data_IF_077848898459
#
_entry.id   IF_077848898459
#
_cell.length_a   1.000
_cell.length_b   1.000
_cell.length_c   1.000
_cell.angle_alpha   90.00
_cell.angle_beta   90.00
_cell.angle_gamma   90.00
#
_symmetry.space_group_name_H-M   'P 1'
#
loop_
_entity.id
_entity.type
_entity.pdbx_description
1 polymer ?
#
# COMPACT_ATOMS: atom_id res chain seq x y z
N UNK A 1 12.32 19.49 34.48
CA UNK A 1 13.09 20.17 33.30
C UNK A 1 12.31 21.15 32.68
N UNK A 2 12.68 22.02 32.70
CA UNK A 2 11.96 23.09 31.71
C UNK A 2 12.41 22.88 30.38
N UNK A 3 11.13 22.24 29.90
CA UNK A 3 11.65 22.28 27.98
C UNK A 3 11.77 23.51 27.56
N UNK A 4 13.17 23.14 26.62
CA UNK A 4 13.62 24.38 26.20
C UNK A 4 12.68 24.95 25.10
N UNK A 5 12.39 26.35 25.61
CA UNK A 5 11.49 26.85 24.26
C UNK A 5 11.17 26.73 23.16
N UNK A 6 12.88 26.43 22.62
CA UNK A 6 12.91 26.19 20.96
C UNK A 6 12.81 24.32 20.42
N UNK A 7 11.73 23.35 21.56
CA UNK A 7 11.12 22.34 20.54
C UNK A 7 9.73 22.61 20.98
N UNK A 8 9.44 22.18 19.12
CA UNK A 8 7.99 21.81 19.16
C UNK A 8 7.19 21.22 20.16
N UNK A 9 6.25 21.35 20.27
CA UNK A 9 5.25 19.94 20.85
C UNK A 9 4.50 19.37 20.52
N UNK A 10 4.68 18.20 20.49
CA UNK A 10 4.26 16.93 19.48
C UNK A 10 3.22 16.55 20.58
N UNK A 11 1.59 16.31 19.69
CA UNK A 11 1.08 15.59 20.70
C UNK A 11 1.03 14.03 20.78
N UNK A 12 0.60 14.35 22.08
CA UNK A 12 1.50 12.33 22.77
C UNK A 12 -0.02 11.42 22.69
N UNK A 13 -1.07 12.20 22.77
CA UNK A 13 -2.26 11.60 22.61
C UNK A 13 -3.50 12.02 21.77
N UNK A 14 -3.68 11.00 20.84
CA UNK A 14 -5.02 11.01 19.83
C UNK A 14 -6.05 10.02 20.62
N UNK A 15 -7.38 10.95 21.27
CA UNK A 15 -8.30 10.55 21.52
C UNK A 15 -9.35 9.96 20.42
N UNK A 16 -9.99 8.92 20.52
CA UNK A 16 -10.98 8.35 19.56
C UNK A 16 -12.12 8.51 20.05
N UNK A 17 -13.14 8.98 19.76
CA UNK A 17 -14.51 8.67 20.34
C UNK A 17 -15.76 8.33 18.98
N UNK A 18 -15.38 7.12 19.62
CA UNK A 18 -16.51 6.63 18.31
C UNK A 18 -17.96 6.58 18.55
N UNK A 19 -18.41 7.49 17.97
CA UNK A 19 -20.09 7.47 17.54
C UNK A 19 -20.81 6.69 17.08
N UNK A 20 -20.43 5.63 16.21
CA UNK A 20 -21.37 4.46 15.73
C UNK A 20 -19.89 3.73 14.86
N UNK A 21 -20.44 2.49 14.43
CA UNK A 21 -19.20 1.65 13.48
C UNK A 21 -19.01 2.12 12.13
N UNK A 22 -19.52 3.76 11.72
CA UNK A 22 -18.90 4.73 10.79
C UNK A 22 -18.91 6.00 10.75
N UNK A 23 -19.18 6.27 12.21
CA UNK A 23 -18.44 7.94 12.50
C UNK A 23 -17.78 8.08 13.95
N UNK A 24 -17.12 8.96 13.46
CA UNK A 24 -15.56 9.07 14.72
C UNK A 24 -15.62 10.55 15.00
N UNK A 25 -15.31 10.83 16.38
CA UNK A 25 -14.30 12.10 16.40
C UNK A 25 -13.32 12.10 17.13
N UNK A 26 -12.40 12.42 16.03
CA UNK A 26 -10.65 12.56 16.61
C UNK A 26 -10.39 13.28 16.73
N UNK A 27 -9.70 13.83 17.85
CA UNK A 27 -9.29 14.85 18.77
C UNK A 27 -7.87 14.13 18.84
N UNK A 28 -6.74 15.78 18.82
CA UNK A 28 -5.84 15.56 18.77
C UNK A 28 -5.19 16.66 19.41
N UNK A 29 -4.60 16.68 20.75
CA UNK A 29 -4.01 17.75 21.28
C UNK A 29 -2.90 17.54 22.44
N UNK A 30 -1.78 18.60 22.92
CA UNK A 30 -1.62 19.54 21.98
C UNK A 30 -1.17 20.06 21.06
N UNK A 31 -1.04 21.19 20.22
CA UNK A 31 -0.38 21.06 19.04
C UNK A 31 -0.12 23.15 19.46
N UNK A 32 1.22 22.87 18.47
CA UNK A 32 1.46 24.69 18.57
C UNK A 32 0.50 25.16 17.39
N UNK A 33 0.52 26.71 17.86
CA UNK A 33 -0.44 27.20 16.90
C UNK A 33 0.08 27.31 15.70
N UNK A 34 -1.43 27.00 14.80
CA UNK A 34 -1.45 27.67 13.38
C UNK A 34 -1.56 25.87 13.24
N UNK A 35 -0.65 24.68 13.52
CA UNK A 35 -0.86 23.57 13.38
C UNK A 35 -2.10 23.02 13.60
N UNK A 36 -3.03 22.96 13.72
CA UNK A 36 -4.47 22.94 13.97
C UNK A 36 -5.38 22.66 12.61
N UNK A 37 -4.82 24.08 11.96
CA UNK A 37 -5.09 24.32 10.63
C UNK A 37 -4.64 23.78 9.68
N UNK A 38 -3.56 23.77 9.36
CA UNK A 38 -2.81 23.05 8.51
C UNK A 38 -2.67 21.24 8.15
N UNK A 39 -3.11 20.53 9.40
CA UNK A 39 -3.36 19.48 9.46
C UNK A 39 -4.43 18.90 9.25
N UNK A 40 -5.43 19.81 9.77
CA UNK A 40 -6.93 19.54 10.04
C UNK A 40 -7.05 19.50 8.60
N UNK A 41 -6.51 20.59 7.57
CA UNK A 41 -6.99 20.96 6.52
C UNK A 41 -6.15 19.85 4.74
N UNK A 42 -4.75 19.63 5.33
CA UNK A 42 -4.48 17.93 4.93
C UNK A 42 -4.71 17.13 5.10
N UNK A 43 -5.34 16.39 6.23
CA UNK A 43 -5.63 15.32 6.68
C UNK A 43 -7.17 15.10 5.88
N UNK A 44 -8.36 16.35 6.13
CA UNK A 44 -9.21 16.38 5.22
C UNK A 44 -9.04 16.20 3.83
N UNK A 45 -8.26 16.45 2.53
CA UNK A 45 -8.56 16.71 1.48
C UNK A 45 -7.79 15.13 1.12
N UNK A 46 -6.93 14.36 1.97
CA UNK A 46 -5.94 13.54 1.87
C UNK A 46 -7.49 12.15 1.74
N UNK A 47 -8.18 12.28 2.92
CA UNK A 47 -9.38 11.57 3.59
C UNK A 47 -10.37 11.58 2.22
N UNK A 48 -10.79 12.52 1.67
CA UNK A 48 -11.41 12.69 0.45
C UNK A 48 -11.13 12.25 -0.40
N UNK A 49 -9.99 12.20 -1.09
CA UNK A 49 -9.56 12.17 -2.30
C UNK A 49 -8.32 10.79 -2.80
N UNK A 50 -8.33 10.51 -1.93
CA UNK A 50 -6.67 9.84 -1.75
C UNK A 50 -7.05 8.56 -1.50
N UNK A 51 -7.59 8.09 -0.45
CA UNK A 51 -8.28 6.99 0.16
C UNK A 51 -8.47 5.59 -0.91
N UNK A 52 -7.96 4.71 -1.03
CA UNK A 52 -8.59 3.46 -1.89
C UNK A 52 -9.67 2.59 -1.10
N UNK A 53 -10.40 2.61 -2.37
CA UNK A 53 -11.89 2.09 -2.25
C UNK A 53 -11.89 1.20 -3.38
N UNK A 54 -13.43 0.58 -3.00
CA UNK A 54 -14.05 -0.13 -4.55
C UNK A 54 -15.15 0.71 -4.93
N UNK A 55 -15.87 0.34 -6.03
CA UNK A 55 -16.64 0.65 -6.74
C UNK A 55 -17.37 -0.08 -7.70
N UNK A 56 -18.48 0.07 -7.62
CA UNK A 56 -19.40 -1.04 -9.23
C UNK A 56 -19.26 0.22 -10.54
N UNK A 57 -18.24 -0.32 -11.37
CA UNK A 57 -17.94 -0.05 -12.25
C UNK A 57 -18.60 0.02 -14.00
N UNK A 58 -19.37 -0.91 -13.86
CA UNK A 58 -20.24 -1.79 -15.12
C UNK A 58 -20.94 -2.40 -14.27
N UNK A 59 -22.49 -2.53 -14.98
CA UNK A 59 -23.43 -3.13 -14.68
C UNK A 59 -23.88 -3.58 -16.30
N UNK A 60 -24.80 -4.69 -16.18
CA UNK A 60 -25.34 -5.29 -17.13
C UNK A 60 -26.69 -5.54 -16.54
N UNK A 61 -28.17 -5.08 -16.96
CA UNK A 61 -28.96 -6.05 -16.79
C UNK A 61 -29.66 -6.78 -17.48
N UNK A 62 -30.05 -8.14 -17.31
CA UNK A 62 -31.11 -8.28 -18.41
C UNK A 62 -32.34 -7.38 -19.15
N UNK A 63 -32.60 -8.07 -20.43
CA UNK A 63 -33.53 -7.21 -21.08
C UNK A 63 -33.00 -5.48 -21.34
N UNK A 64 -31.92 -5.04 -20.87
CA UNK A 64 -32.05 -3.61 -20.62
C UNK A 64 -30.55 -3.53 -21.67
N UNK A 65 -30.80 -2.57 -22.35
CA UNK A 65 -29.68 -1.80 -23.65
C UNK A 65 -28.98 -0.45 -23.41
N UNK A 66 -30.00 0.19 -22.52
CA UNK A 66 -29.28 1.83 -22.56
C UNK A 66 -30.23 2.19 -21.07
N UNK A 67 -29.62 3.22 -20.69
CA UNK A 67 -29.88 3.69 -19.10
C UNK A 67 -31.37 4.25 -19.33
N UNK A 68 -32.41 4.31 -20.57
CA UNK A 68 -32.54 5.55 -20.54
C UNK A 68 -34.44 4.14 -21.07
N UNK A 69 -34.15 3.37 -20.27
CA UNK A 69 -35.31 2.06 -20.13
C UNK A 69 -35.89 2.10 -19.06
N UNK A 70 -36.85 1.50 -19.08
CA UNK A 70 -37.92 1.06 -17.86
C UNK A 70 -37.93 -0.71 -18.17
N UNK A 71 -38.10 -1.46 -16.78
CA UNK A 71 -37.77 -3.03 -16.64
C UNK A 71 -39.49 -3.40 -15.91
N UNK A 72 -40.12 -3.97 -17.00
CA UNK A 72 -41.39 -4.53 -16.30
C UNK A 72 -41.28 -4.87 -15.27
N UNK A 73 -42.04 -4.58 -14.74
CA UNK A 73 -42.86 -5.55 -13.12
C UNK A 73 -41.39 -4.74 -12.07
N UNK A 74 -40.52 -3.54 -12.32
CA UNK A 74 -39.48 -2.63 -11.42
C UNK A 74 -40.58 -1.59 -11.18
N UNK A 75 -40.44 -0.49 -10.34
CA UNK A 75 -40.91 0.79 -9.97
C UNK A 75 -40.05 1.28 -9.71
N UNK A 76 -38.65 1.58 -10.03
CA UNK A 76 -37.52 2.35 -10.21
C UNK A 76 -37.13 2.33 -11.78
N UNK A 77 -36.98 3.48 -12.38
CA UNK A 77 -36.37 3.69 -13.88
C UNK A 77 -34.70 2.45 -13.49
N UNK A 78 -34.15 2.65 -14.92
CA UNK A 78 -32.62 1.86 -15.01
C UNK A 78 -32.12 2.69 -14.45
N UNK A 79 -32.22 4.46 -14.87
CA UNK A 79 -31.16 5.28 -14.22
C UNK A 79 -30.74 5.45 -12.57
N UNK A 80 -32.12 5.22 -12.33
CA UNK A 80 -32.67 5.39 -10.69
C UNK A 80 -32.19 3.93 -10.25
N UNK A 81 -31.78 3.15 -10.80
CA UNK A 81 -31.32 1.76 -10.48
C UNK A 81 -29.97 2.00 -10.28
N UNK A 82 -28.98 2.52 -11.23
CA UNK A 82 -27.78 2.76 -11.23
C UNK A 82 -27.35 3.64 -10.04
N UNK A 83 -28.03 5.06 -10.42
CA UNK A 83 -27.98 5.57 -9.10
C UNK A 83 -27.87 4.94 -7.39
N UNK A 84 -28.78 3.76 -7.41
CA UNK A 84 -28.78 3.23 -5.86
C UNK A 84 -27.91 2.15 -6.04
N UNK A 85 -27.68 1.75 -7.37
CA UNK A 85 -25.90 0.97 -7.01
C UNK A 85 -24.35 1.48 -6.99
N UNK A 86 -24.64 2.74 -7.15
CA UNK A 86 -23.64 4.14 -6.86
C UNK A 86 -23.31 4.12 -4.91
N UNK A 87 -24.62 3.48 -4.33
CA UNK A 87 -24.75 3.91 -3.06
C UNK A 87 -24.79 2.30 -2.08
N UNK A 88 -24.04 1.16 -3.19
CA UNK A 88 -23.38 -0.18 -2.55
C UNK A 88 -22.16 0.47 -2.36
N UNK A 89 -21.74 0.01 -1.15
CA UNK A 89 -20.69 -0.09 0.26
C UNK A 89 -19.93 -1.51 0.09
N UNK A 90 -18.74 -1.57 -1.31
CA UNK A 90 -18.12 -2.82 -1.51
C UNK A 90 -17.13 -2.72 -0.62
N UNK A 91 -16.10 -3.86 -0.65
CA UNK A 91 -14.57 -3.82 0.06
C UNK A 91 -14.33 -5.28 -1.02
N UNK A 92 -13.08 -5.50 -1.96
CA UNK A 92 -12.89 -6.30 -2.01
C UNK A 92 -10.95 -6.47 -1.04
N UNK A 93 -10.93 -8.08 -0.21
CA UNK A 93 -9.75 -8.28 0.34
C UNK A 93 -8.83 -8.38 -0.98
N UNK A 94 -8.69 -9.41 -1.33
CA UNK A 94 -7.60 -9.64 -2.01
C UNK A 94 -7.38 -9.06 -3.77
N UNK A 95 -8.45 -9.37 -4.47
CA UNK A 95 -8.88 -9.29 -5.74
C UNK A 95 -8.64 -7.48 -5.99
N UNK A 96 -8.13 -7.18 -7.54
CA UNK A 96 -8.58 -5.84 -7.51
C UNK A 96 -9.72 -5.38 -8.53
N UNK A 97 -10.35 -6.62 -8.65
CA UNK A 97 -11.64 -6.81 -9.72
C UNK A 97 -12.19 -8.05 -9.08
N UNK A 98 -13.66 -7.83 -9.25
CA UNK A 98 -14.76 -8.66 -8.76
C UNK A 98 -16.11 -8.92 -9.65
N UNK A 99 -16.77 -9.68 -10.08
CA UNK A 99 -17.92 -10.03 -10.37
C UNK A 99 -19.46 -10.25 -9.78
N UNK A 100 -20.09 -9.16 -9.54
CA UNK A 100 -21.17 -9.34 -8.43
C UNK A 100 -22.32 -10.12 -9.43
N UNK A 101 -23.09 -10.58 -9.39
CA UNK A 101 -24.22 -11.37 -9.75
C UNK A 101 -25.51 -11.64 -8.60
N UNK A 102 -26.52 -10.46 -8.87
CA UNK A 102 -27.89 -10.66 -8.45
C UNK A 102 -29.09 -11.13 -9.36
N UNK A 103 -29.84 -11.60 -8.49
CA UNK A 103 -31.03 -12.32 -9.31
C UNK A 103 -32.71 -12.53 -8.34
N UNK A 104 -33.39 -11.82 -8.66
CA UNK A 104 -34.69 -11.73 -7.77
C UNK A 104 -35.91 -11.74 -8.69
N UNK A 105 -36.84 -12.44 -8.18
CA UNK A 105 -38.70 -12.42 -8.54
C UNK A 105 -39.23 -12.48 -7.99
N UNK A 106 -40.68 -11.83 -7.98
CA UNK A 106 -41.83 -11.79 -7.13
C UNK A 106 -41.90 -10.59 -6.12
N UNK A 107 -43.00 -10.20 -5.36
CA UNK A 107 -42.75 -9.09 -4.93
C UNK A 107 -41.93 -8.79 -3.38
N UNK A 108 -41.28 -7.40 -3.67
CA UNK A 108 -40.67 -6.45 -2.43
C UNK A 108 -39.55 -6.50 -3.17
N UNK A 109 -38.55 -5.26 -2.07
CA UNK A 109 -37.47 -4.73 -2.37
C UNK A 109 -36.18 -5.53 -2.30
N UNK A 110 -35.48 -4.85 -3.77
CA UNK A 110 -33.91 -5.59 -3.72
C UNK A 110 -33.15 -5.23 -3.13
N UNK A 111 -32.35 -5.22 -2.16
CA UNK A 111 -31.36 -5.37 -1.33
C UNK A 111 -29.98 -5.15 -2.04
N UNK A 112 -29.20 -4.46 -1.97
CA UNK A 112 -27.41 -5.05 -1.73
C UNK A 112 -27.29 -5.98 -0.75
N UNK A 113 -27.70 -6.81 0.17
CA UNK A 113 -27.56 -7.97 0.36
C UNK A 113 -28.40 -9.60 -0.36
N UNK A 114 -29.31 -8.92 -1.27
CA UNK A 114 -29.56 -9.79 -2.18
C UNK A 114 -28.28 -10.39 -3.32
N UNK A 115 -27.06 -9.45 -3.81
CA UNK A 115 -25.73 -9.97 -4.49
C UNK A 115 -25.43 -11.29 -3.60
N UNK A 116 -25.31 -12.36 -4.76
CA UNK A 116 -24.25 -13.64 -4.45
C UNK A 116 -22.77 -12.92 -4.41
N UNK A 117 -21.97 -13.24 -3.47
CA UNK A 117 -20.68 -12.44 -2.90
C UNK A 117 -19.99 -13.66 -2.88
N UNK A 118 -18.91 -14.13 -3.94
CA UNK A 118 -17.39 -14.21 -3.76
C UNK A 118 -16.70 -14.00 -2.59
N UNK A 119 -15.97 -15.02 -1.82
CA UNK A 119 -15.57 -14.79 -0.40
C UNK A 119 -14.65 -13.74 -0.10
N UNK A 120 -14.15 -13.14 -1.63
CA UNK A 120 -13.47 -11.75 -1.32
C UNK A 120 -14.20 -10.86 -1.26
N UNK A 121 -15.31 -10.84 -1.24
CA UNK A 121 -16.09 -9.58 -1.80
C UNK A 121 -16.72 -9.58 -0.33
N UNK A 122 -17.00 -8.25 0.08
CA UNK A 122 -18.02 -8.01 1.33
C UNK A 122 -18.83 -6.54 1.18
N UNK A 123 -20.16 -6.73 1.41
CA UNK A 123 -21.04 -5.69 1.52
C UNK A 123 -21.17 -5.01 2.28
N UNK A 124 -20.82 -3.74 2.78
CA UNK A 124 -20.26 -3.17 4.41
C UNK A 124 -22.55 -2.60 4.57
N UNK A 125 -23.32 -2.78 3.21
CA UNK A 125 -24.54 -2.06 3.86
C UNK A 125 -25.81 -3.02 2.82
N UNK A 126 -25.70 -3.90 3.35
CA UNK A 126 -26.73 -5.16 2.89
C UNK A 126 -28.51 -4.54 2.75
N UNK A 127 -28.66 -4.06 3.39
CA UNK A 127 -30.08 -3.45 3.72
C UNK A 127 -30.33 -2.47 2.50
N UNK A 128 -29.55 -1.99 2.19
CA UNK A 128 -29.58 -0.72 1.01
C UNK A 128 -29.92 -1.24 -0.07
N UNK A 129 -31.52 -0.49 -0.28
CA UNK A 129 -32.41 -1.00 -1.31
C UNK A 129 -32.20 0.01 -2.67
N UNK A 130 -32.32 -1.55 -3.70
CA UNK A 130 -31.25 -1.24 -5.28
C UNK A 130 -32.72 -0.78 -6.15
N UNK A 131 -33.93 -1.48 -5.69
CA UNK A 131 -34.72 -1.48 -7.02
C UNK A 131 -36.30 -2.33 -5.92
N UNK A 132 -37.70 -1.75 -6.67
CA UNK A 132 -38.73 -2.72 -5.83
C UNK A 132 -39.49 -3.24 -6.99
N UNK A 133 -39.36 -4.20 -6.74
CA UNK A 133 -40.51 -5.34 -7.67
C UNK A 133 -42.01 -5.39 -6.87
N UNK A 134 -42.50 -5.59 -8.45
CA UNK A 134 -44.21 -5.64 -7.89
C UNK A 134 -44.26 -7.78 -8.43
N UNK A 135 -45.68 -8.09 -8.26
CA UNK A 135 -45.34 -9.39 -8.13
C UNK A 135 -45.50 -10.30 -8.99
N UNK A 136 -45.14 -9.80 -10.42
CA UNK A 136 -44.77 -9.69 -11.64
C UNK A 136 -43.34 -9.97 -11.96
N UNK A 137 -42.93 -8.94 -11.39
CA UNK A 137 -41.07 -8.15 -11.45
C UNK A 137 -40.27 -9.47 -11.51
N UNK A 138 -39.05 -8.95 -12.41
CA UNK A 138 -37.70 -10.20 -12.15
C UNK A 138 -37.05 -9.17 -12.53
N UNK A 139 -35.69 -9.38 -11.77
CA UNK A 139 -34.59 -8.32 -11.77
C UNK A 139 -33.04 -9.29 -11.89
N UNK A 140 -32.75 -8.92 -13.35
CA UNK A 140 -31.26 -10.21 -12.63
C UNK A 140 -30.12 -8.35 -13.33
N UNK A 141 -29.29 -8.90 -12.09
CA UNK A 141 -28.09 -7.47 -12.37
C UNK A 141 -26.50 -8.88 -12.42
N UNK A 142 -25.70 -8.60 -13.05
CA UNK A 142 -24.51 -7.97 -13.53
C UNK A 142 -23.52 -7.19 -12.55
N UNK A 143 -22.97 -7.21 -11.98
CA UNK A 143 -22.47 -5.99 -11.45
C UNK A 143 -20.40 -6.33 -11.78
N UNK A 144 -19.71 -5.28 -12.47
CA UNK A 144 -18.41 -5.48 -12.09
C UNK A 144 -17.53 -4.62 -10.98
N UNK A 145 -16.99 -4.93 -10.26
CA UNK A 145 -16.43 -4.00 -9.28
C UNK A 145 -15.04 -3.90 -9.57
N UNK A 146 -14.51 -2.35 -9.41
CA UNK A 146 -13.19 -2.41 -8.71
C UNK A 146 -12.61 -1.88 -8.20
N UNK A 147 -11.24 -1.60 -7.67
CA UNK A 147 -10.41 -0.69 -6.42
C UNK A 147 -9.80 -0.15 -7.25
N UNK A 148 -9.99 1.77 -6.96
CA UNK A 148 -9.57 2.53 -7.00
C UNK A 148 -8.90 3.68 -6.48
N UNK A 149 -9.22 5.12 -6.27
CA UNK A 149 -9.39 6.19 -5.73
C UNK A 149 -10.09 7.23 -6.22
N UNK A 150 -10.19 8.39 -5.44
CA UNK A 150 -11.02 8.94 -5.62
C UNK A 150 -12.75 9.04 -6.58
N UNK A 151 -12.57 10.18 -7.54
CA UNK A 151 -14.12 9.78 -8.30
C UNK A 151 -13.31 9.83 -9.99
N UNK A 152 -13.46 9.18 -10.33
CA UNK A 152 -13.35 8.42 -12.09
C UNK A 152 -14.97 8.63 -12.74
N UNK A 153 -14.90 9.37 -13.34
CA UNK A 153 -16.25 9.39 -14.41
C UNK A 153 -16.19 8.38 -15.62
N UNK A 154 -17.34 8.16 -15.82
CA UNK A 154 -17.58 6.64 -17.11
C UNK A 154 -16.70 7.52 -18.63
N UNK A 155 -16.74 8.54 -18.93
CA UNK A 155 -16.40 8.89 -19.86
C UNK A 155 -14.66 8.79 -19.85
N UNK A 156 -14.13 8.67 -19.03
CA UNK A 156 -12.47 8.76 -18.84
C UNK A 156 -12.06 7.39 -18.96
N UNK A 157 -13.38 6.56 -18.78
CA UNK A 157 -12.72 5.09 -18.46
C UNK A 157 -13.06 4.76 -19.87
N UNK A 158 -13.78 4.78 -20.97
CA UNK A 158 -13.88 5.23 -22.14
C UNK A 158 -12.64 5.06 -22.96
N UNK A 159 -11.98 4.57 -23.04
CA UNK A 159 -10.83 4.34 -24.66
C UNK A 159 -10.92 4.18 -25.64
N UNK A 160 -10.62 5.05 -26.89
CA UNK A 160 -11.22 4.59 -28.09
C UNK A 160 -11.25 3.10 -28.70
N UNK A 161 -11.09 2.25 -27.81
CA UNK A 161 -11.43 1.19 -28.03
C UNK A 161 -12.41 0.63 -28.51
N UNK A 162 -13.26 1.30 -29.13
CA UNK A 162 -14.62 1.08 -29.37
C UNK A 162 -14.78 -0.33 -29.93
N UNK A 163 -13.80 -1.33 -30.35
CA UNK A 163 -14.10 -2.39 -31.08
C UNK A 163 -14.65 -3.53 -30.06
N UNK A 164 -14.83 -3.24 -28.49
CA UNK A 164 -15.01 -4.64 -27.47
C UNK A 164 -16.16 -4.20 -26.81
N UNK A 165 -16.89 -3.05 -26.91
CA UNK A 165 -18.50 -2.41 -26.24
C UNK A 165 -19.22 -3.65 -26.56
N UNK A 166 -19.37 -4.71 -25.29
CA UNK A 166 -20.57 -5.26 -25.41
C UNK A 166 -22.25 -4.36 -25.29
N UNK A 167 -22.98 -5.13 -26.03
CA UNK A 167 -24.25 -4.54 -26.11
C UNK A 167 -25.28 -4.44 -24.64
N UNK A 168 -25.52 -3.66 -24.03
CA UNK A 168 -26.14 -3.62 -23.20
C UNK A 168 -24.98 -3.71 -21.80
N UNK A 169 -23.94 -3.52 -21.75
CA UNK A 169 -22.99 -2.76 -20.89
C UNK A 169 -23.77 -1.24 -20.40
N UNK A 170 -23.83 -1.31 -19.36
CA UNK A 170 -24.39 0.36 -18.54
C UNK A 170 -22.74 0.66 -17.68
N UNK A 171 -22.11 1.79 -17.83
CA UNK A 171 -20.99 1.97 -17.36
C UNK A 171 -21.40 3.62 -16.49
N UNK A 172 -20.58 3.27 -15.17
CA UNK A 172 -20.79 3.93 -14.27
C UNK A 172 -20.06 5.01 -13.92
N UNK A 173 -20.18 6.39 -13.10
CA UNK A 173 -19.17 6.99 -12.74
C UNK A 173 -18.68 5.96 -10.80
N UNK A 174 -17.85 6.28 -11.03
CA UNK A 174 -17.31 5.52 -9.66
C UNK A 174 -16.53 6.71 -9.18
N UNK A 175 -16.92 6.45 -8.03
CA UNK A 175 -16.84 6.77 -6.39
C UNK A 175 -15.84 6.35 -5.26
N UNK A 176 -14.79 5.86 -5.48
CA UNK A 176 -14.02 4.79 -5.16
C UNK A 176 -13.55 5.28 -3.35
N UNK A 177 -14.42 6.67 -3.22
CA UNK A 177 -13.67 6.86 -1.25
C UNK A 177 -14.83 6.46 -0.33
N UNK A 178 -14.00 5.52 0.34
CA UNK A 178 -14.57 4.68 1.48
C UNK A 178 -15.38 5.97 2.64
N UNK A 179 -14.73 7.19 2.27
CA UNK A 179 -15.10 8.61 3.12
C UNK A 179 -15.87 9.09 2.41
N UNK A 180 -17.70 9.38 3.16
CA UNK A 180 -18.35 10.09 3.14
C UNK A 180 -18.17 11.72 3.85
N UNK A 181 -17.86 11.74 4.62
CA UNK A 181 -18.36 12.92 5.24
C UNK A 181 -16.77 13.30 6.35
N UNK A 182 -16.24 14.63 5.81
CA UNK A 182 -15.27 15.54 6.58
C UNK A 182 -15.35 16.54 7.27
N UNK A 183 -15.05 16.63 8.65
CA UNK A 183 -15.01 18.20 9.26
C UNK A 183 -14.31 18.22 9.83
N UNK A 184 -13.47 19.32 10.16
CA UNK A 184 -12.48 20.07 11.20
C UNK A 184 -13.05 20.79 12.02
N UNK A 185 -12.75 20.84 12.94
CA UNK A 185 -12.81 22.34 13.86
C UNK A 185 -11.86 22.73 15.05
N UNK A 186 -11.05 23.35 14.57
CA UNK A 186 -9.46 24.15 15.51
C UNK A 186 -10.02 24.89 17.40
N UNK A 187 -10.09 24.36 17.70
CA UNK A 187 -10.31 25.38 19.06
C UNK A 187 -8.54 24.95 20.20
N UNK A 188 -8.96 26.02 21.05
CA UNK A 188 -7.14 26.33 21.98
C UNK A 188 -7.49 25.26 22.91
N UNK A 189 -6.23 24.69 23.19
CA UNK A 189 -5.34 24.09 24.10
C UNK A 189 -4.96 24.56 24.98
N UNK A 190 -5.28 24.51 26.39
CA UNK A 190 -4.16 24.94 27.72
C UNK A 190 -3.57 23.39 28.10
N UNK A 191 -1.82 24.04 28.55
CA UNK A 191 -0.89 23.11 29.00
C UNK A 191 -0.57 23.87 29.92
N UNK A 192 -0.77 23.41 31.28
CA UNK A 192 0.17 24.76 32.26
C UNK A 192 -0.51 26.02 31.93
N UNK A 193 0.72 26.90 32.10
CA UNK A 193 0.70 28.17 31.83
C UNK A 193 0.21 28.61 30.15
N UNK A 194 0.63 27.81 29.50
CA UNK A 194 0.52 27.83 27.90
C UNK A 194 -1.07 27.74 27.43
N UNK A 195 -1.38 29.06 26.61
CA UNK A 195 -3.07 28.56 26.51
C UNK A 195 -3.21 29.20 25.01
N UNK A 196 -1.88 29.59 24.32
CA UNK A 196 -2.09 29.82 22.63
C UNK A 196 -1.59 28.54 21.57
N UNK A 197 -2.00 27.10 22.47
CA UNK A 197 -2.21 25.86 21.91
C UNK A 197 -3.56 25.54 20.81
N UNK A 198 -3.27 24.64 19.79
CA UNK A 198 -4.39 24.06 19.06
C UNK A 198 -4.54 22.91 19.42
N UNK A 199 -6.17 22.76 19.34
CA UNK A 199 -6.82 21.23 19.49
C UNK A 199 -7.61 21.27 18.27
N UNK A 200 -7.09 20.13 17.65
CA UNK A 200 -7.69 19.80 16.69
C UNK A 200 -8.29 18.55 16.76
N UNK A 201 -9.76 18.49 16.19
CA UNK A 201 -11.36 17.73 16.65
C UNK A 201 -11.29 17.59 15.00
N UNK A 202 -11.38 16.51 14.23
CA UNK A 202 -11.82 15.86 13.43
C UNK A 202 -13.48 14.67 13.08
N UNK A 203 -14.52 15.16 12.78
CA UNK A 203 -15.30 14.60 12.36
C UNK A 203 -15.71 13.34 11.17
N UNK A 204 -15.45 12.20 11.10
CA UNK A 204 -15.29 11.43 10.14
C UNK A 204 -16.50 10.47 9.89
N UNK A 205 -17.25 10.46 8.88
CA UNK A 205 -17.97 9.54 8.21
C UNK A 205 -17.58 8.72 7.17
N UNK A 206 -17.71 7.22 7.19
CA UNK A 206 -17.49 6.25 6.70
C UNK A 206 -18.55 5.45 5.69
N UNK A 207 -18.25 4.87 4.55
CA UNK A 207 -19.37 4.10 4.33
C UNK A 207 -19.44 2.63 5.01
N UNK A 208 -18.77 2.43 5.74
CA UNK A 208 -18.25 1.17 6.84
C UNK A 208 -17.83 0.01 6.21
N UNK A 209 -17.02 0.40 5.18
CA UNK A 209 -15.92 -0.53 4.30
C UNK A 209 -14.40 -0.41 4.95
N UNK A 210 -14.48 1.18 5.96
CA UNK A 210 -13.14 0.82 6.75
C UNK A 210 -13.51 1.50 7.65
N UNK A 211 -12.98 1.08 8.95
CA UNK A 211 -13.18 1.57 9.96
C UNK A 211 -12.51 3.38 10.06
N UNK A 212 -13.23 4.19 10.76
CA UNK A 212 -12.98 5.48 11.03
C UNK A 212 -11.48 5.74 11.75
N UNK A 213 -11.16 4.66 12.73
CA UNK A 213 -9.99 5.20 13.19
C UNK A 213 -8.62 4.66 12.08
N UNK A 214 -8.98 3.49 11.65
CA UNK A 214 -7.90 3.04 10.28
C UNK A 214 -7.80 4.00 8.81
N UNK A 215 -9.06 4.26 8.79
CA UNK A 215 -8.92 5.93 7.82
C UNK A 215 -8.54 7.07 7.99
N UNK A 216 -7.96 7.71 9.13
CA UNK A 216 -7.22 8.56 9.96
C UNK A 216 -5.91 7.86 9.17
N UNK A 217 -5.36 6.98 10.30
CA UNK A 217 -4.33 6.46 10.24
C UNK A 217 -3.46 6.03 8.96
N UNK A 218 -4.16 5.91 7.96
CA UNK A 218 -3.63 5.30 6.57
C UNK A 218 -3.92 6.86 6.17
N UNK A 219 -4.47 7.83 6.15
CA UNK A 219 -4.42 9.48 6.20
C UNK A 219 -3.18 9.78 6.52
N UNK A 220 -2.71 9.40 7.76
CA UNK A 220 -1.57 10.09 8.06
C UNK A 220 -0.53 9.45 7.49
N UNK A 221 -0.23 8.02 7.39
CA UNK A 221 0.81 7.36 6.51
C UNK A 221 0.93 8.14 5.01
N UNK A 222 -0.46 8.50 4.33
CA UNK A 222 0.05 9.01 3.03
C UNK A 222 0.59 10.11 3.25
N UNK A 223 0.15 10.67 4.34
CA UNK A 223 1.08 12.26 4.21
C UNK A 223 2.49 12.24 4.82
N UNK A 224 2.80 11.18 5.83
CA UNK A 224 4.05 10.88 6.16
C UNK A 224 5.20 11.05 4.69
N UNK A 225 4.48 9.83 3.95
CA UNK A 225 5.40 9.16 2.99
C UNK A 225 5.30 10.52 1.79
N UNK A 226 4.28 11.32 1.42
CA UNK A 226 4.08 12.38 0.63
C UNK A 226 5.51 13.74 0.89
N UNK A 227 5.47 13.83 2.14
CA UNK A 227 6.44 14.65 3.33
C UNK A 227 7.27 14.28 3.22
N UNK A 228 7.70 12.93 3.41
CA UNK A 228 9.22 12.26 3.23
C UNK A 228 10.44 12.68 2.41
N UNK A 229 9.77 12.89 1.20
CA UNK A 229 10.81 13.23 -0.07
C UNK A 229 11.45 14.90 0.14
N UNK A 230 11.00 15.33 1.50
CA UNK A 230 11.36 16.53 1.56
C UNK A 230 12.45 16.67 2.59
N UNK A 231 12.37 15.59 3.24
CA UNK A 231 13.21 15.38 4.31
C UNK A 231 14.65 15.21 3.75
N UNK A 232 14.57 14.18 2.75
CA UNK A 232 15.23 13.65 2.41
C UNK A 232 16.14 14.08 1.05
N UNK A 233 15.85 16.03 1.08
CA UNK A 233 16.49 16.72 -0.10
C UNK A 233 17.80 16.57 -0.24
N UNK A 234 18.21 16.33 0.80
CA UNK A 234 19.98 16.59 1.04
C UNK A 234 20.74 15.16 0.29
N UNK A 235 19.21 13.82 0.66
CA UNK A 235 20.06 13.04 0.36
C UNK A 235 20.65 12.32 -0.94
N UNK A 236 19.33 13.13 -2.10
CA UNK A 236 19.10 13.05 -3.44
C UNK A 236 20.51 13.39 -3.92
N UNK A 237 21.01 14.51 -3.77
CA UNK A 237 22.37 14.40 -4.47
C UNK A 237 23.60 13.19 -4.07
N UNK A 238 22.99 12.70 -3.00
CA UNK A 238 24.20 10.75 -2.98
C UNK A 238 23.43 9.98 -3.02
N UNK A 239 21.86 10.12 -3.24
CA UNK A 239 20.80 8.82 -3.57
C UNK A 239 20.68 8.12 -4.91
N UNK A 240 21.38 8.75 -5.84
CA UNK A 240 21.79 7.82 -7.16
C UNK A 240 22.53 6.82 -6.71
N UNK A 241 22.91 6.81 -6.00
CA UNK A 241 24.02 5.59 -5.51
C UNK A 241 23.79 4.69 -4.49
N UNK A 242 22.44 4.63 -3.67
CA UNK A 242 22.26 3.69 -2.70
C UNK A 242 20.68 3.38 -2.89
N UNK A 243 19.99 2.98 -4.32
CA UNK A 243 18.98 2.73 -3.68
C UNK A 243 19.06 1.25 -4.95
N UNK A 244 20.53 0.65 -4.69
CA UNK A 244 20.63 -0.78 -4.89
C UNK A 244 21.71 -1.56 -3.74
N UNK A 245 20.74 -1.40 -3.01
CA UNK A 245 21.28 -2.66 -1.52
C UNK A 245 20.82 -3.99 -2.30
N UNK A 246 21.43 -4.11 -3.48
CA UNK A 246 21.69 -5.71 -4.03
C UNK A 246 21.79 -6.65 -2.99
N UNK A 247 21.04 -7.73 -2.52
CA UNK A 247 21.06 -8.41 -1.44
C UNK A 247 22.50 -9.28 -1.76
N UNK A 248 23.66 -8.81 -1.19
CA UNK A 248 24.81 -9.58 -1.11
C UNK A 248 24.37 -10.79 -0.96
N UNK A 249 24.59 -11.79 -1.59
CA UNK A 249 24.52 -13.27 -1.26
C UNK A 249 25.31 -13.50 -0.34
N UNK A 250 24.45 -14.04 1.01
CA UNK A 250 24.92 -14.38 2.21
C UNK A 250 25.69 -15.61 2.33
N UNK A 251 26.10 -16.04 0.99
CA UNK A 251 27.74 -17.10 0.90
C UNK A 251 28.56 -15.83 0.40
N UNK A 252 28.42 -14.44 0.36
CA UNK A 252 29.93 -14.11 0.44
C UNK A 252 31.00 -13.82 1.60
N UNK A 253 29.36 -13.45 2.32
CA UNK A 253 29.69 -13.59 4.13
C UNK A 253 30.21 -14.78 4.82
N UNK A 254 30.34 -15.73 4.15
CA UNK A 254 30.92 -16.78 5.24
C UNK A 254 32.49 -16.68 5.12
N UNK A 255 33.24 -17.43 6.12
CA UNK A 255 34.15 -17.51 6.15
C UNK A 255 34.91 -18.51 4.74
N UNK A 256 36.10 -18.21 4.46
CA UNK A 256 36.83 -19.30 3.72
C UNK A 256 36.82 -20.76 4.50
N UNK A 257 36.79 -20.73 5.24
CA UNK A 257 36.77 -22.07 5.93
C UNK A 257 35.38 -22.98 6.02
N UNK A 258 34.51 -22.64 5.54
CA UNK A 258 33.05 -23.18 5.16
C UNK A 258 33.07 -23.43 3.47
N UNK A 259 34.29 -23.04 2.77
CA UNK A 259 34.48 -24.00 1.55
C UNK A 259 35.30 -25.20 1.26
N UNK A 260 35.53 -25.97 2.75
CA UNK A 260 35.59 -27.32 2.84
C UNK A 260 37.43 -27.11 2.09
N UNK A 261 37.96 -26.77 1.97
CA UNK A 261 39.78 -26.91 1.34
C UNK A 261 40.44 -27.38 2.26
N UNK A 262 41.59 -28.16 1.34
CA UNK A 262 42.95 -28.58 1.92
C UNK A 262 43.27 -27.66 3.43
N UNK A 263 43.79 -28.38 4.21
CA UNK A 263 44.12 -27.21 5.09
C UNK A 263 45.31 -26.13 5.06
N UNK A 264 45.88 -26.65 4.18
CA UNK A 264 47.33 -26.00 3.26
C UNK A 264 46.79 -24.97 2.35
N UNK A 265 45.83 -25.29 1.69
CA UNK A 265 45.19 -24.46 1.10
C UNK A 265 44.10 -22.89 1.67
N UNK A 266 43.26 -23.44 2.86
CA UNK A 266 42.99 -22.28 3.81
C UNK A 266 44.08 -21.57 4.52
N UNK A 267 44.93 -21.75 4.48
CA UNK A 267 46.09 -21.61 5.75
C UNK A 267 46.89 -20.48 4.83
N UNK A 268 47.07 -21.08 3.19
CA UNK A 268 47.58 -19.70 2.67
C UNK A 268 46.82 -18.63 1.94
N UNK A 269 45.52 -19.13 2.14
CA UNK A 269 44.50 -17.94 1.81
C UNK A 269 44.66 -16.89 3.32
N UNK A 270 44.60 -17.14 4.45
CA UNK A 270 44.42 -16.81 5.88
C UNK A 270 45.94 -15.85 5.63
N UNK A 271 46.56 -16.71 5.06
CA UNK A 271 48.03 -15.69 5.41
C UNK A 271 48.42 -14.45 4.46
N UNK A 272 47.37 -14.21 2.99
CA UNK A 272 47.32 -13.23 2.37
C UNK A 272 46.18 -12.28 2.93
N UNK A 273 45.32 -12.22 3.92
CA UNK A 273 44.50 -11.69 4.56
C UNK A 273 42.73 -11.91 3.94
N UNK A 274 43.08 -13.11 3.10
CA UNK A 274 41.43 -13.63 2.47
C UNK A 274 40.59 -14.69 3.56
N UNK A 275 40.01 -14.08 4.25
CA UNK A 275 38.99 -14.26 5.50
C UNK A 275 37.81 -14.66 5.04
N UNK A 276 37.11 -14.23 3.81
CA UNK A 276 35.63 -14.48 3.66
C UNK A 276 35.72 -14.49 1.49
N UNK A 277 34.85 -15.17 1.38
CA UNK A 277 34.08 -15.85 0.16
C UNK A 277 34.43 -14.64 -0.87
N UNK A 278 33.71 -13.79 0.03
CA UNK A 278 33.54 -12.30 -1.05
C UNK A 278 35.19 -11.81 -1.11
N UNK A 279 36.22 -12.00 -0.56
CA UNK A 279 37.77 -11.39 -0.92
C UNK A 279 38.37 -12.42 -1.69
N UNK A 280 37.72 -13.88 -1.73
CA UNK A 280 38.61 -14.88 -2.47
C UNK A 280 38.18 -14.56 -4.15
N UNK A 281 36.74 -14.44 -4.01
CA UNK A 281 36.48 -14.30 -5.72
C UNK A 281 36.31 -13.03 -6.52
N UNK A 282 36.99 -11.87 -5.68
CA UNK A 282 37.51 -10.42 -6.07
C UNK A 282 38.69 -10.90 -6.98
N UNK A 283 39.94 -11.76 -6.17
CA UNK A 283 41.07 -12.04 -6.40
C UNK A 283 41.20 -13.02 -8.01
N UNK A 284 42.00 -12.10 -8.85
CA UNK A 284 41.77 -13.25 -10.04
C UNK A 284 43.19 -14.17 -10.49
N UNK A 285 43.02 -15.08 -10.93
CA UNK A 285 44.06 -16.31 -10.65
C UNK A 285 44.98 -16.22 -10.99
N UNK A 286 45.90 -15.38 -11.86
CA UNK A 286 47.27 -14.67 -11.54
C UNK A 286 47.81 -13.58 -10.39
N UNK A 287 47.07 -13.58 -9.40
CA UNK A 287 46.94 -12.59 -8.56
C UNK A 287 47.64 -13.96 -7.31
N UNK A 288 46.44 -14.95 -7.44
CA UNK A 288 46.19 -15.95 -6.63
C UNK A 288 47.54 -16.86 -6.30
N UNK A 289 48.20 -17.39 -8.19
CA UNK A 289 49.26 -17.92 -7.97
C UNK A 289 50.92 -17.20 -8.07
N UNK A 290 50.51 -15.90 -7.69
CA UNK A 290 51.70 -15.24 -7.07
C UNK A 290 52.12 -15.35 -5.51
N UNK A 291 51.19 -15.89 -5.25
CA UNK A 291 50.47 -16.11 -3.81
C UNK A 291 52.30 -17.22 -3.26
N UNK A 292 52.91 -16.74 -1.82
CA UNK A 292 53.64 -17.80 -2.14
C UNK A 292 52.85 -19.26 -1.43
N UNK A 293 53.51 -20.52 -1.58
CA UNK A 293 52.85 -21.64 -1.41
C UNK A 293 51.30 -21.80 -1.72
N UNK A 294 50.82 -21.52 -2.86
CA UNK A 294 49.90 -21.80 -3.13
C UNK A 294 50.49 -22.29 -4.90
N UNK A 295 50.24 -23.51 -4.93
CA UNK A 295 50.12 -24.65 -6.11
C UNK A 295 49.16 -24.42 -7.54
N UNK A 296 49.48 -25.08 -8.44
CA UNK A 296 48.08 -25.03 -9.33
C UNK A 296 47.25 -26.15 -8.94
N UNK A 297 47.79 -26.98 -8.77
CA UNK A 297 46.14 -27.76 -7.56
C UNK A 297 45.51 -26.82 -6.66
N UNK A 298 45.87 -26.65 -6.16
CA UNK A 298 45.31 -25.96 -5.00
C UNK A 298 44.30 -24.68 -5.62
N UNK A 299 45.18 -24.43 -6.49
CA UNK A 299 44.11 -23.15 -7.38
C UNK A 299 42.83 -23.56 -8.57
N UNK A 300 43.12 -24.88 -8.56
CA UNK A 300 41.99 -26.12 -9.15
C UNK A 300 41.07 -26.60 -8.19
N UNK A 301 41.52 -27.09 -7.04
CA UNK A 301 40.56 -27.46 -6.14
C UNK A 301 39.72 -25.76 -5.52
N UNK A 302 40.34 -24.77 -5.19
CA UNK A 302 39.89 -23.79 -5.24
C UNK A 302 38.53 -22.78 -6.39
N UNK A 303 38.69 -23.27 -7.29
CA UNK A 303 37.97 -23.68 -8.85
C UNK A 303 37.11 -24.04 -8.85
N UNK A 304 37.26 -25.59 -8.45
CA UNK A 304 36.28 -26.60 -8.47
C UNK A 304 35.20 -26.29 -7.36
N UNK A 305 35.36 -26.08 -6.23
CA UNK A 305 34.71 -26.16 -5.15
C UNK A 305 33.85 -24.15 -5.25
N UNK A 306 34.42 -23.34 -5.53
CA UNK A 306 33.65 -22.06 -5.92
C UNK A 306 32.99 -22.43 -7.38
N UNK A 307 32.96 -22.81 -8.72
CA UNK A 307 32.17 -23.77 -9.45
C UNK A 307 30.71 -24.00 -9.14
N UNK A 308 31.18 -25.07 -8.16
CA UNK A 308 30.24 -26.39 -7.18
C UNK A 308 28.89 -24.90 -6.35
N UNK A 309 29.62 -23.56 -6.33
CA UNK A 309 28.56 -22.98 -5.47
C UNK A 309 28.01 -21.91 -6.61
N UNK A 310 28.36 -22.14 -8.10
CA UNK A 310 27.66 -20.66 -8.72
C UNK A 310 28.87 -19.96 -8.58
N UNK A 311 29.99 -19.66 -8.22
CA UNK A 311 30.66 -18.82 -8.23
C UNK A 311 32.35 -18.97 -9.08
N UNK A 312 32.97 -17.70 -9.11
CA UNK A 312 34.11 -17.66 -10.22
C UNK A 312 35.05 -16.49 -10.05
N UNK A 313 36.14 -16.64 -9.69
CA UNK A 313 37.18 -15.98 -9.74
C UNK A 313 37.10 -14.84 -10.57
N UNK A 314 37.88 -13.65 -10.13
CA UNK A 314 37.69 -12.42 -10.91
C UNK A 314 36.20 -11.41 -10.79
N UNK A 315 35.32 -12.03 -10.05
CA UNK A 315 33.89 -11.27 -10.06
C UNK A 315 34.27 -9.58 -9.25
N UNK A 316 34.05 -8.90 -10.29
CA UNK A 316 33.57 -7.48 -10.11
C UNK A 316 32.49 -7.02 -8.32
N UNK A 317 32.94 -7.11 -7.26
CA UNK A 317 31.66 -6.95 -6.31
C UNK A 317 31.69 -5.47 -6.06
N UNK A 318 30.83 -4.26 -6.69
CA UNK A 318 30.97 -3.34 -6.22
C UNK A 318 30.99 -2.37 -5.05
N UNK A 319 30.14 -3.43 -3.96
CA UNK A 319 29.99 -2.74 -2.33
C UNK A 319 31.19 -3.74 -1.35
N UNK A 320 31.95 -4.30 -1.63
CA UNK A 320 32.62 -5.17 -0.72
C UNK A 320 34.20 -4.21 -0.24
N UNK A 321 34.77 -4.64 0.77
CA UNK A 321 33.85 -4.96 2.11
C UNK A 321 32.52 -4.33 2.75
N UNK A 322 31.38 -4.97 2.86
CA UNK A 322 30.26 -4.06 3.63
C UNK A 322 30.27 -3.53 4.81
N UNK A 323 29.92 -2.45 5.63
CA UNK A 323 29.73 -1.84 6.20
C UNK A 323 30.03 -2.56 7.60
N UNK A 324 29.33 -3.64 8.39
CA UNK A 324 29.48 -4.74 8.67
C UNK A 324 30.58 -5.62 9.24
N UNK A 325 31.58 -5.46 8.09
CA UNK A 325 33.25 -6.41 8.11
C UNK A 325 33.96 -5.20 8.52
N UNK A 326 33.63 -3.70 8.29
CA UNK A 326 34.78 -2.46 8.48
C UNK A 326 35.09 -2.21 10.01
N UNK A 327 33.88 -2.91 10.80
CA UNK A 327 33.75 -2.83 12.16
C UNK A 327 35.19 -3.72 12.71
N UNK A 328 35.43 -5.09 12.75
CA UNK A 328 36.30 -5.92 13.07
C UNK A 328 38.00 -6.11 13.12
N UNK A 329 38.32 -5.04 12.38
CA UNK A 329 40.12 -4.82 12.44
C UNK A 329 40.63 -4.36 13.90
N UNK A 330 39.38 -4.67 15.28
CA UNK A 330 40.11 -3.69 16.23
C UNK A 330 40.55 -4.63 17.46
N UNK A 331 40.19 -6.04 17.05
CA UNK A 331 40.20 -7.30 18.08
C UNK A 331 41.48 -7.84 17.52
N UNK A 332 42.33 -7.90 16.65
CA UNK A 332 43.07 -9.36 16.73
C UNK A 332 44.34 -8.84 16.97
N UNK A 333 45.12 -7.39 17.78
CA UNK A 333 46.81 -7.07 17.71
C UNK A 333 46.83 -7.80 19.30
#
# INVERSE_FOLDING_TARGET
MPHSSLEFLTPQHIQVDQISNTRAQVVLEPLERGFGHTLGNALRRILLSSMPGCAITEVTIDGVLHEYSAIEGVQEDVIEILLNLKGVAVSLNSANEAELTLSKSGAGSVTAGDFVLDHDVEIANPDHVIANLNSSGRIEIRAHVTRGRGYVPADARITDEEEGRVIGQLMLDASYSPVRRVAYKVDSARVEQRTDLDKLIIELETNGTIDPEEAIRRAATILQQQTAVFVDLESSTAADDSSQEEQLDPILLRPVDDLELTVRSANCLKAENIYYIGDLIRRTEVELLKTPNLGKKSLTEIKDVLASRGLSLGMRLENWPPSSLRGDDRLLG
#
